data_IF_190481718996
#
_entry.id   IF_190481718996
#
_cell.length_a   1.000
_cell.length_b   1.000
_cell.length_c   1.000
_cell.angle_alpha   90.00
_cell.angle_beta   90.00
_cell.angle_gamma   90.00
#
_symmetry.space_group_name_H-M   'P 1'
#
loop_
_entity.id
_entity.type
_entity.pdbx_description
1 polymer ?
#
# COMPACT_ATOMS: atom_id res chain seq x y z
N UNK A 1 -19.71 -1.77 19.03
CA UNK A 1 -19.32 -0.79 18.58
C UNK A 1 -20.47 0.28 18.35
N UNK A 2 -20.27 1.66 18.48
CA UNK A 2 -21.41 2.92 18.28
C UNK A 2 -21.56 3.25 16.58
N UNK A 3 -22.15 3.81 16.67
CA UNK A 3 -22.78 4.28 15.05
C UNK A 3 -21.39 5.12 14.51
N UNK A 4 -20.67 5.91 15.07
CA UNK A 4 -19.26 6.85 14.92
C UNK A 4 -18.21 5.58 14.46
N UNK A 5 -18.40 4.70 15.13
CA UNK A 5 -17.09 4.04 15.07
C UNK A 5 -17.84 3.37 13.85
N UNK A 6 -18.62 2.51 13.70
CA UNK A 6 -19.19 2.18 12.00
C UNK A 6 -18.59 2.74 11.11
N UNK A 7 -19.25 3.81 11.39
CA UNK A 7 -18.98 5.11 10.31
C UNK A 7 -17.64 5.37 9.81
N UNK A 8 -16.84 5.14 11.04
CA UNK A 8 -15.47 5.91 10.66
C UNK A 8 -14.89 4.55 10.01
N UNK A 9 -14.90 3.40 10.52
CA UNK A 9 -14.05 1.90 10.17
C UNK A 9 -14.58 2.10 8.15
N UNK A 10 -15.89 2.34 7.83
CA UNK A 10 -16.47 2.57 6.63
C UNK A 10 -15.59 2.96 5.89
N UNK A 11 -15.24 4.39 6.20
CA UNK A 11 -14.10 5.45 5.78
C UNK A 11 -13.10 5.05 5.46
N UNK A 12 -12.33 4.28 6.66
CA UNK A 12 -11.11 4.28 6.67
C UNK A 12 -10.93 2.69 5.26
N UNK A 13 -11.78 1.77 5.05
CA UNK A 13 -11.75 0.95 4.63
C UNK A 13 -12.11 1.00 3.18
N UNK A 14 -13.28 2.24 2.91
CA UNK A 14 -13.14 2.64 1.72
C UNK A 14 -12.21 3.50 1.36
N UNK A 15 -11.02 4.30 2.25
CA UNK A 15 -9.87 4.88 1.78
C UNK A 15 -9.15 3.78 1.13
N UNK A 16 -8.85 2.73 1.69
CA UNK A 16 -7.91 1.83 1.36
C UNK A 16 -7.87 1.02 0.66
N UNK A 17 -9.71 0.76 0.19
CA UNK A 17 -10.04 0.55 -1.34
C UNK A 17 -9.22 1.39 -3.15
N UNK A 18 -9.79 2.33 -2.58
CA UNK A 18 -9.56 3.51 -3.62
C UNK A 18 -7.46 3.25 -3.67
N UNK A 19 -6.65 3.63 -2.57
CA UNK A 19 -5.50 3.36 -2.60
C UNK A 19 -4.95 1.58 -3.01
N UNK A 20 -5.75 0.67 -2.78
CA UNK A 20 -5.03 -0.91 -3.34
C UNK A 20 -5.43 -0.89 -4.37
N UNK A 21 -6.42 -0.10 -4.96
CA UNK A 21 -7.14 -0.17 -6.62
C UNK A 21 -6.11 0.97 -7.63
N UNK A 22 -5.58 1.57 -6.95
CA UNK A 22 -4.87 2.78 -7.84
C UNK A 22 -3.19 1.85 -7.76
N UNK A 23 -2.95 1.23 -6.56
CA UNK A 23 -2.12 0.84 -6.83
C UNK A 23 -1.55 -0.83 -7.53
N UNK A 24 -2.59 -1.37 -7.76
CA UNK A 24 -2.95 -2.18 -8.46
C UNK A 24 -2.86 -2.27 -10.28
N UNK A 25 -3.58 -1.18 -10.23
CA UNK A 25 -4.19 -0.59 -11.48
C UNK A 25 -2.44 -0.54 -12.08
N UNK A 26 -1.82 0.45 -11.85
CA UNK A 26 -0.07 0.92 -11.69
C UNK A 26 0.73 -0.37 -11.98
N UNK A 27 0.70 -1.10 -11.39
CA UNK A 27 1.44 -2.57 -11.16
C UNK A 27 1.56 -3.40 -11.71
N UNK A 28 -0.12 -4.09 -11.84
CA UNK A 28 -1.26 -5.21 -12.19
C UNK A 28 -0.74 -6.03 -11.21
N UNK A 29 0.23 -6.39 -10.81
CA UNK A 29 0.28 -7.45 -9.50
C UNK A 29 1.27 -7.06 -8.44
N UNK A 30 0.98 -7.09 -7.15
CA UNK A 30 1.66 -6.85 -5.89
C UNK A 30 1.19 -8.02 -4.67
N UNK A 31 2.31 -9.08 -4.18
CA UNK A 31 2.13 -9.60 -3.45
C UNK A 31 1.32 -8.87 -1.65
N UNK A 32 0.70 -9.63 -1.21
CA UNK A 32 -0.14 -8.59 0.27
C UNK A 32 0.69 -8.17 0.43
N UNK A 33 2.17 -8.66 1.31
CA UNK A 33 2.75 -8.01 2.62
C UNK A 33 3.24 -6.52 1.88
N UNK A 34 3.59 -6.76 0.24
CA UNK A 34 3.80 -5.47 0.00
C UNK A 34 3.19 -4.37 -0.10
N UNK A 35 1.44 -4.75 -0.53
CA UNK A 35 0.31 -3.85 -0.74
C UNK A 35 -0.05 -3.73 0.34
N UNK A 36 0.00 -4.20 1.98
CA UNK A 36 0.17 -3.97 2.76
C UNK A 36 1.00 -2.36 3.21
N UNK A 37 2.06 -2.57 3.32
CA UNK A 37 3.32 -1.55 3.76
C UNK A 37 2.95 -0.08 2.59
N UNK A 38 2.46 -0.35 1.51
CA UNK A 38 2.41 0.60 0.27
C UNK A 38 1.13 1.49 0.48
N UNK A 39 0.20 0.62 0.51
CA UNK A 39 -0.87 1.26 1.30
C UNK A 39 -1.02 1.61 2.42
N UNK A 40 -0.46 1.85 3.52
CA UNK A 40 -0.18 2.09 4.59
C UNK A 40 0.32 3.62 4.51
N UNK A 41 1.29 3.40 3.37
CA UNK A 41 2.42 5.03 3.47
C UNK A 41 1.40 5.82 2.74
N UNK A 42 0.91 5.27 1.53
CA UNK A 42 0.21 6.73 0.18
C UNK A 42 -0.82 6.64 1.46
N UNK A 43 -1.46 5.87 2.08
CA UNK A 43 -2.94 6.82 3.25
C UNK A 43 -1.97 7.66 4.37
N UNK A 44 -0.51 7.71 4.44
CA UNK A 44 -0.34 8.37 5.97
C UNK A 44 -0.08 9.67 4.74
N UNK A 45 1.09 9.96 3.65
CA UNK A 45 1.26 10.80 2.88
C UNK A 45 0.32 11.53 2.54
N UNK A 46 -0.95 11.19 2.12
CA UNK A 46 -1.91 11.78 1.81
C UNK A 46 -2.68 13.53 3.13
N UNK A 47 -2.07 13.02 4.38
CA UNK A 47 -2.21 14.11 5.43
C UNK A 47 -0.83 14.53 5.93
N UNK A 48 0.74 14.22 5.80
CA UNK A 48 1.69 14.99 6.23
C UNK A 48 2.70 14.39 5.16
N UNK A 49 3.62 15.39 4.65
CA UNK A 49 4.92 15.76 4.27
C UNK A 49 4.95 15.90 3.14
N UNK A 50 4.81 17.19 2.22
CA UNK A 50 5.55 17.16 0.92
C UNK A 50 7.18 16.27 0.54
N UNK A 51 7.19 16.19 -0.31
CA UNK A 51 8.25 14.93 -0.45
C UNK A 51 9.74 15.08 -0.25
N UNK A 52 10.17 14.68 1.01
CA UNK A 52 11.15 14.72 1.58
C UNK A 52 12.40 14.01 0.39
N UNK A 53 11.75 13.19 -0.08
CA UNK A 53 12.70 12.57 -1.27
C UNK A 53 11.53 12.93 -2.63
N UNK A 54 13.14 14.23 -3.66
CA UNK A 54 12.19 13.50 -4.90
C UNK A 54 12.96 12.35 -5.61
N UNK A 55 12.10 12.47 -6.77
CA UNK A 55 12.29 11.57 -7.91
C UNK A 55 13.92 11.42 -8.67
N UNK A 56 14.63 12.29 -8.21
CA UNK A 56 15.99 12.79 -8.58
C UNK A 56 16.89 11.82 -7.95
N UNK A 57 16.97 11.65 -7.01
CA UNK A 57 17.35 10.11 -6.18
C UNK A 57 17.00 8.72 -6.45
N UNK A 58 17.63 8.09 -7.70
CA UNK A 58 17.32 6.79 -7.94
C UNK A 58 18.16 5.55 -7.26
N UNK A 59 18.70 5.73 -6.44
CA UNK A 59 19.86 4.87 -5.70
C UNK A 59 18.93 5.09 -3.75
N UNK A 60 18.32 3.47 -3.98
CA UNK A 60 18.00 3.10 -2.58
C UNK A 60 16.65 4.06 -2.11
N UNK A 61 15.67 4.01 -2.88
CA UNK A 61 14.12 4.44 -2.79
C UNK A 61 13.16 3.72 -2.27
N UNK A 62 13.27 1.99 -2.24
CA UNK A 62 12.90 1.20 -0.99
C UNK A 62 13.15 1.45 0.58
N UNK A 63 14.96 1.61 1.03
CA UNK A 63 14.94 1.88 2.08
C UNK A 63 14.85 3.46 2.21
N UNK A 64 15.04 4.26 1.22
CA UNK A 64 14.16 5.47 1.84
C UNK A 64 12.82 5.97 2.37
N UNK A 65 11.82 4.97 1.86
CA UNK A 65 10.58 4.98 1.68
C UNK A 65 10.33 4.03 3.34
N UNK A 66 10.89 3.09 3.45
CA UNK A 66 10.84 2.04 4.86
C UNK A 66 11.31 3.30 5.94
N UNK A 67 12.30 3.94 5.71
CA UNK A 67 12.61 4.98 7.06
C UNK A 67 11.56 6.32 7.11
N UNK A 68 10.93 6.22 6.51
CA UNK A 68 9.67 7.04 6.63
C UNK A 68 8.57 6.56 7.62
N UNK A 69 8.55 5.20 7.83
CA UNK A 69 7.81 4.68 8.94
C UNK A 69 8.19 4.44 9.84
N UNK A 70 9.49 5.09 10.51
CA UNK A 70 10.54 4.40 11.57
C UNK A 70 9.60 5.05 12.87
N UNK A 71 9.64 4.34 14.01
CA UNK A 71 8.51 4.70 15.17
C UNK A 71 7.02 4.54 14.89
N UNK A 72 6.95 4.23 13.77
CA UNK A 72 5.14 4.34 13.31
C UNK A 72 4.96 3.04 13.35
N UNK A 73 5.35 1.60 14.21
CA UNK A 73 4.90 0.11 14.46
C UNK A 73 3.95 -0.04 14.16
N UNK A 74 3.51 0.71 15.86
CA UNK A 74 2.27 0.26 16.28
C UNK A 74 0.89 1.06 15.22
N UNK A 75 0.94 2.06 14.74
CA UNK A 75 -0.32 2.72 14.09
C UNK A 75 -0.04 1.81 12.63
N UNK A 76 0.79 1.08 11.98
CA UNK A 76 1.36 0.66 11.10
C UNK A 76 0.09 -0.73 11.33
N UNK A 77 0.44 -1.69 12.65
CA UNK A 77 -0.20 -2.57 12.78
C UNK A 77 -1.78 -2.47 13.03
N UNK A 78 -2.20 -1.15 13.84
CA UNK A 78 -3.51 -0.88 13.78
C UNK A 78 -4.33 -0.30 12.10
N UNK A 79 -3.20 -0.20 11.45
CA UNK A 79 -3.49 -0.16 9.98
C UNK A 79 -3.71 -1.08 9.13
N UNK A 80 -2.94 -2.42 9.07
CA UNK A 80 -2.96 -3.53 8.78
C UNK A 80 -5.02 -4.15 8.89
N UNK A 81 -5.28 -4.62 9.82
CA UNK A 81 -6.73 -4.45 9.94
C UNK A 81 -7.68 -3.89 9.14
N UNK A 82 -7.29 -2.67 8.44
CA UNK A 82 -8.45 -2.06 7.82
C UNK A 82 -8.33 -1.96 6.91
N UNK A 83 -6.34 -2.65 6.24
CA UNK A 83 -6.28 -2.41 5.01
C UNK A 83 -6.47 -4.26 4.51
N UNK A 84 -6.76 -5.34 5.28
CA UNK A 84 -6.94 -6.45 4.97
C UNK A 84 -8.68 -6.77 4.64
N UNK A 85 -9.60 -5.80 5.27
CA UNK A 85 -10.87 -5.17 5.40
C UNK A 85 -11.03 -5.29 4.06
N UNK A 86 -9.82 -4.48 3.58
CA UNK A 86 -10.61 -3.62 2.06
C UNK A 86 -9.54 -4.74 0.73
N UNK A 87 -8.85 -5.36 1.14
CA UNK A 87 -8.43 -6.49 0.13
C UNK A 87 -9.47 -7.55 0.14
N UNK A 88 -9.96 -8.18 1.38
CA UNK A 88 -11.04 -9.08 1.23
C UNK A 88 -12.27 -8.32 0.48
N UNK A 89 -12.78 -7.04 1.17
CA UNK A 89 -14.20 -6.59 0.24
C UNK A 89 -13.67 -6.66 -1.27
N UNK A 90 -12.72 -6.16 -2.03
CA UNK A 90 -12.32 -6.12 -3.03
C UNK A 90 -12.33 -7.11 -3.99
N UNK A 91 -11.79 -8.39 -2.88
CA UNK A 91 -11.59 -9.57 -3.75
C UNK A 91 -13.00 -10.12 -3.58
N UNK A 92 -14.00 -9.71 -2.49
CA UNK A 92 -15.34 -10.78 -2.90
C UNK A 92 -16.07 -9.53 -3.88
N UNK A 93 -15.92 -8.68 -4.12
CA UNK A 93 -16.55 -7.77 -5.18
C UNK A 93 -15.87 -7.85 -6.73
N UNK A 94 -14.66 -9.90 -6.57
CA UNK A 94 -14.38 -10.21 -8.06
C UNK A 94 -13.13 -8.57 -8.59
N UNK A 95 -13.16 -7.48 -8.00
CA UNK A 95 -12.33 -6.87 -8.44
C UNK A 95 -11.21 -6.71 -8.94
N UNK A 96 -10.46 -7.62 -7.34
CA UNK A 96 -9.03 -8.23 -6.96
C UNK A 96 -9.20 -9.99 -7.09
N UNK A 97 -8.60 -10.50 -7.80
CA UNK A 97 -7.90 -12.07 -7.94
C UNK A 97 -6.65 -12.46 -6.48
N UNK A 98 -6.79 -13.09 -5.67
CA UNK A 98 -5.97 -13.72 -5.01
C UNK A 98 -5.16 -14.86 -5.57
N UNK A 99 -3.69 -15.13 -6.00
CA UNK A 99 -3.10 -16.01 -6.78
C UNK A 99 -1.65 -16.36 -5.61
N UNK A 100 -2.07 -17.39 -4.41
CA UNK A 100 -1.36 -17.67 -3.35
C UNK A 100 -0.77 -16.18 -2.67
N UNK A 101 0.05 -15.71 -2.58
CA UNK A 101 0.23 -14.72 -2.45
C UNK A 101 0.56 -13.26 -3.14
N UNK A 102 0.16 -13.34 -3.98
CA UNK A 102 -0.39 -12.00 -5.19
C UNK A 102 -1.90 -12.01 -5.20
N UNK A 103 -1.95 -10.36 -5.28
CA UNK A 103 -2.95 -9.56 -5.90
C UNK A 103 -2.78 -9.43 -7.08
N UNK A 104 -3.87 -9.79 -7.66
CA UNK A 104 -3.80 -9.42 -9.56
C UNK A 104 -5.08 -8.20 -9.53
N UNK A 105 -4.87 -6.99 -9.99
CA UNK A 105 -5.79 -6.47 -10.87
C UNK A 105 -6.61 -7.03 -11.54
N UNK A 106 -8.08 -7.35 -11.63
CA UNK A 106 -8.94 -7.80 -12.56
C UNK A 106 -9.42 -7.32 -13.85
N UNK A 107 -9.48 -6.02 -13.62
CA UNK A 107 -10.20 -5.18 -14.52
C UNK A 107 -8.98 -4.55 -15.93
N UNK A 108 -9.14 -4.58 -16.82
CA UNK A 108 -8.37 -4.34 -17.96
C UNK A 108 -8.33 -2.55 -18.13
N UNK A 109 -9.92 -2.03 -17.74
CA UNK A 109 -9.99 -0.94 -18.20
C UNK A 109 -8.55 0.27 -17.76
N UNK A 110 -8.12 1.01 -18.06
CA UNK A 110 -7.16 2.11 -18.64
C UNK A 110 -7.48 3.04 -18.47
N UNK A 111 -8.39 3.19 -17.98
CA UNK A 111 -8.82 5.03 -17.23
C UNK A 111 -7.87 5.26 -15.72
N UNK A 112 -7.11 6.14 -15.89
CA UNK A 112 -5.88 6.83 -15.47
C UNK A 112 -6.28 6.93 -13.78
N UNK A 113 -6.18 5.91 -13.08
CA UNK A 113 -6.06 5.34 -11.66
C UNK A 113 -4.74 5.38 -11.10
N UNK A 114 -3.80 5.98 -11.52
CA UNK A 114 -2.72 6.01 -11.16
C UNK A 114 -3.00 7.35 -9.40
N UNK A 115 -1.71 6.84 -8.51
CA UNK A 115 -1.86 7.72 -7.19
C UNK A 115 -0.51 8.84 -7.42
N UNK A 116 -0.08 8.79 -9.15
CA UNK A 116 0.49 10.13 -9.01
C UNK A 116 1.60 10.26 -8.34
N UNK A 117 2.48 9.53 -8.00
CA UNK A 117 3.73 9.39 -6.65
C UNK A 117 4.79 8.88 -7.46
N UNK A 118 6.03 9.09 -8.25
CA UNK A 118 7.01 8.47 -8.87
C UNK A 118 7.99 7.65 -7.99
N UNK A 119 8.01 8.61 -6.71
CA UNK A 119 9.07 8.37 -5.56
C UNK A 119 8.48 6.58 -5.17
N UNK A 120 7.40 6.74 -4.61
CA UNK A 120 6.16 5.37 -4.35
C UNK A 120 6.60 4.25 -5.96
N UNK A 121 6.35 4.89 -6.77
CA UNK A 121 6.21 3.76 -8.06
C UNK A 121 7.77 3.19 -7.98
N UNK A 122 8.67 4.38 -7.91
CA UNK A 122 9.69 3.24 -8.06
C UNK A 122 10.38 2.54 -7.04
N UNK A 123 10.19 2.95 -5.77
CA UNK A 123 9.87 2.31 -4.36
C UNK A 123 9.67 0.58 -4.81
N UNK A 124 8.33 0.76 -5.24
CA UNK A 124 7.21 -0.72 -5.33
C UNK A 124 7.99 -1.70 -6.34
N UNK A 125 8.58 -0.74 -7.58
CA UNK A 125 9.48 -1.33 -8.67
C UNK A 125 10.42 -2.02 -8.12
N UNK A 126 11.44 -1.73 -7.03
CA UNK A 126 11.99 -1.98 -6.34
C UNK A 126 12.35 -3.02 -5.24
N UNK A 127 10.73 -2.76 -4.90
CA UNK A 127 10.62 -4.12 -3.64
C UNK A 127 10.31 -5.23 -4.86
N UNK A 128 10.03 -5.16 -5.72
CA UNK A 128 9.40 -6.58 -6.66
C UNK A 128 10.38 -7.65 -6.86
N UNK A 129 11.89 -6.79 -6.98
CA UNK A 129 13.06 -7.95 -6.90
C UNK A 129 13.45 -8.25 -5.39
N UNK A 130 13.22 -8.28 -4.33
CA UNK A 130 12.88 -8.80 -3.22
C UNK A 130 12.19 -9.40 -2.73
N UNK A 131 12.30 -10.86 -2.36
CA UNK A 131 11.30 -11.76 -1.71
C UNK A 131 10.69 -11.11 -0.64
N UNK A 132 9.26 -11.68 -0.31
CA UNK A 132 8.64 -10.94 1.05
C UNK A 132 8.92 -11.20 2.57
N UNK A 133 9.34 -12.14 2.43
CA UNK A 133 10.53 -12.42 3.52
C UNK A 133 11.61 -11.65 4.14
N UNK A 134 12.59 -11.35 2.79
CA UNK A 134 13.52 -9.90 2.54
C UNK A 134 13.32 -8.80 3.21
N UNK A 135 11.70 -8.41 2.28
CA UNK A 135 10.90 -7.42 2.22
C UNK A 135 10.54 -7.02 3.58
N UNK A 136 10.02 -7.67 4.37
CA UNK A 136 8.78 -7.60 6.03
C UNK A 136 10.46 -7.13 6.68
N UNK A 137 11.30 -8.00 6.62
CA UNK A 137 12.48 -7.97 7.69
C UNK A 137 13.05 -6.36 7.64
N UNK A 138 13.27 -6.24 6.09
CA UNK A 138 13.71 -4.78 6.44
C UNK A 138 12.71 -4.13 6.82
N UNK A 139 11.08 -4.19 6.15
CA UNK A 139 10.45 -3.04 7.21
C UNK A 139 10.98 -3.29 8.51
N UNK A 140 10.08 -4.39 9.50
CA UNK A 140 10.05 -4.39 10.51
C UNK A 140 11.81 -4.25 11.10
N UNK A 141 12.74 -4.13 10.63
CA UNK A 141 14.16 -3.52 11.51
C UNK A 141 13.98 -1.68 11.41
N UNK A 142 13.43 -1.63 10.72
CA UNK A 142 12.76 0.13 10.56
C UNK A 142 11.53 0.41 11.06
N UNK A 143 10.73 -0.07 11.37
CA UNK A 143 9.52 0.80 11.99
C UNK A 143 9.57 0.71 13.29
#
# INVERSE_FOLDING_TARGET
MNNNELKMEVILISKYCDIIIKILAVHKNLSVNKTLFFAYILNKRSFNFGDIYSSNTSVNTLLKCISQIAGNYNDYCKSIEFIIKAIHLLIVNKILLLNGIELIYGNESEDNLGYNNKFIENAINESQGLSDRQFLKEVINNV
#
